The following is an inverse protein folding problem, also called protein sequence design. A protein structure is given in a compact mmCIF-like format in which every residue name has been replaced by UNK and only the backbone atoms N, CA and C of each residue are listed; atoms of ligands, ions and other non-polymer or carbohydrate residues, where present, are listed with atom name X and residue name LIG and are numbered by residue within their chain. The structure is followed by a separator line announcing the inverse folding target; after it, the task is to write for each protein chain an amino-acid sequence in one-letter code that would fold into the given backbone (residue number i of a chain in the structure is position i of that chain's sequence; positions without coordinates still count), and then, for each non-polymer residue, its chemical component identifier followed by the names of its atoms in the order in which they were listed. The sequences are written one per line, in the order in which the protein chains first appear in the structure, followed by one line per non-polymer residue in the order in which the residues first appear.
data_IF_191347762322
#
_entry.id   IF_191347762322
#
_cell.length_a   1.000
_cell.length_b   1.000
_cell.length_c   1.000
_cell.angle_alpha   90.00
_cell.angle_beta   90.00
_cell.angle_gamma   90.00
#
_symmetry.space_group_name_H-M   'P 1'
#
loop_
_entity.id
_entity.type
_entity.pdbx_description
1 polymer ?
#
# COMPACT_ATOMS: atom_id res chain seq x y z
N UNK A 1 -20.86 -6.06 4.27
CA UNK A 1 -20.98 -6.53 3.44
C UNK A 1 -20.32 -6.25 1.76
N UNK A 2 -20.18 -7.43 1.01
CA UNK A 2 -19.76 -7.26 -0.41
C UNK A 2 -20.67 -7.52 -1.69
N UNK A 3 -20.51 -6.83 -2.90
CA UNK A 3 -20.89 -6.63 -3.79
C UNK A 3 -20.35 -7.83 -4.92
N UNK A 4 -20.98 -8.40 -5.35
CA UNK A 4 -20.65 -8.73 -6.92
C UNK A 4 -21.33 -7.95 -7.83
N UNK A 5 -19.97 -7.78 -9.00
CA UNK A 5 -20.32 -6.33 -9.98
C UNK A 5 -19.88 -7.24 -11.11
N UNK A 6 -20.55 -6.89 -11.76
CA UNK A 6 -20.22 -6.68 -13.87
C UNK A 6 -20.06 -5.68 -14.34
N UNK A 7 -18.89 -4.94 -15.35
CA UNK A 7 -18.38 -3.94 -16.00
C UNK A 7 -19.02 -4.22 -17.28
N UNK A 8 -19.30 -3.25 -17.67
CA UNK A 8 -19.90 -3.42 -19.09
C UNK A 8 -19.05 -4.12 -20.48
N UNK A 9 -17.97 -4.21 -19.89
CA UNK A 9 -16.34 -4.91 -20.56
C UNK A 9 -16.81 -6.48 -20.46
N UNK A 10 -17.88 -6.71 -19.60
CA UNK A 10 -17.82 -8.11 -18.97
C UNK A 10 -16.96 -8.60 -18.19
N UNK A 11 -15.85 -7.81 -17.88
CA UNK A 11 -15.20 -8.25 -16.47
C UNK A 11 -15.87 -8.57 -15.47
N UNK A 12 -15.71 -9.42 -14.05
CA UNK A 12 -16.33 -9.13 -13.35
C UNK A 12 -15.36 -9.27 -11.74
N UNK A 13 -15.94 -8.40 -10.57
CA UNK A 13 -15.04 -8.23 -9.61
C UNK A 13 -16.13 -8.63 -8.11
N UNK A 14 -15.90 -8.80 -6.97
CA UNK A 14 -16.12 -8.37 -6.03
C UNK A 14 -15.77 -7.36 -4.91
N UNK A 15 -16.43 -6.86 -5.10
CA UNK A 15 -15.67 -5.16 -4.06
C UNK A 15 -16.58 -4.85 -2.84
N UNK A 16 -16.68 -4.13 -1.74
CA UNK A 16 -17.16 -4.05 -0.24
C UNK A 16 -18.11 -2.75 -1.28
N UNK A 17 -19.16 -3.16 -0.50
CA UNK A 17 -20.21 -2.02 -1.10
C UNK A 17 -20.09 -0.46 -0.36
N UNK A 18 -19.20 -0.17 0.22
CA UNK A 18 -18.42 1.37 0.34
C UNK A 18 -17.56 1.48 -0.74
N UNK A 19 -17.67 0.56 -1.66
CA UNK A 19 -16.27 1.04 -3.14
C UNK A 19 -17.55 1.61 -4.01
N UNK A 20 -18.90 0.94 -4.07
CA UNK A 20 -20.12 1.83 -4.84
C UNK A 20 -20.68 2.54 -4.63
N UNK A 21 -20.46 3.56 -5.60
CA UNK A 21 -21.20 5.06 -5.58
C UNK A 21 -22.45 4.91 -5.13
N UNK A 22 -23.16 6.23 -4.30
CA UNK A 22 -24.76 5.77 -4.55
C UNK A 22 -25.56 4.39 -4.38
N UNK A 23 -24.60 3.95 -3.64
CA UNK A 23 -25.09 2.54 -3.81
C UNK A 23 -25.32 1.90 -2.27
N UNK A 24 -26.51 1.96 -1.61
CA UNK A 24 -26.11 1.44 0.13
C UNK A 24 -27.58 0.55 0.72
N UNK A 25 -27.25 -0.52 0.42
CA UNK A 25 -28.56 -1.34 0.21
C UNK A 25 -28.29 -1.95 1.91
N UNK A 26 -30.10 -2.23 2.08
CA UNK A 26 -30.64 -2.33 3.90
C UNK A 26 -29.98 -4.27 4.02
N UNK A 27 -30.53 -4.64 3.08
CA UNK A 27 -30.14 -6.54 2.76
C UNK A 27 -29.79 -7.07 1.42
N UNK A 28 -29.32 -8.17 1.60
CA UNK A 28 -28.76 -8.79 0.48
C UNK A 28 -29.28 -9.12 -0.93
N UNK A 29 -30.80 -8.97 -0.90
CA UNK A 29 -32.16 -8.81 -2.04
C UNK A 29 -32.30 -7.04 -2.28
N UNK A 30 -31.76 -5.74 -1.44
CA UNK A 30 -31.63 -4.80 -1.70
C UNK A 30 -30.95 -4.44 -2.81
N UNK A 31 -30.81 -5.08 -4.18
CA UNK A 31 -30.69 -4.68 -5.61
C UNK A 31 -31.31 -5.13 -7.00
N UNK A 32 -31.32 -4.06 -7.89
CA UNK A 32 -31.81 -4.25 -8.98
C UNK A 32 -30.70 -4.86 -10.18
N UNK A 33 -30.73 -5.93 -10.85
CA UNK A 33 -29.68 -6.46 -12.14
C UNK A 33 -29.74 -6.03 -13.25
N UNK A 34 -30.76 -4.60 -13.18
CA UNK A 34 -30.89 -3.96 -14.23
C UNK A 34 -30.94 -2.74 -13.83
N UNK A 35 -30.03 -2.03 -12.97
CA UNK A 35 -29.27 -1.05 -12.65
C UNK A 35 -28.42 -0.88 -12.64
N UNK A 36 -27.79 0.18 -13.25
CA UNK A 36 -26.44 0.70 -13.18
C UNK A 36 -25.64 1.60 -11.99
N UNK A 37 -24.59 0.88 -11.52
CA UNK A 37 -24.00 1.58 -10.15
C UNK A 37 -22.50 1.78 -10.62
N UNK A 38 -22.13 2.83 -9.80
CA UNK A 38 -20.87 3.20 -10.24
C UNK A 38 -19.79 2.42 -8.97
N UNK A 39 -19.20 1.82 -9.90
CA UNK A 39 -18.36 0.70 -8.94
C UNK A 39 -17.03 1.03 -8.96
N UNK A 40 -16.22 0.83 -8.22
CA UNK A 40 -14.67 0.93 -8.49
C UNK A 40 -13.72 -0.34 -8.74
N UNK A 41 -13.36 0.42 -9.65
CA UNK A 41 -12.05 -0.61 -10.28
C UNK A 41 -10.70 0.06 -10.31
N UNK A 42 -9.45 -0.76 -10.98
CA UNK A 42 -8.14 -0.56 -10.15
C UNK A 42 -7.66 -1.93 -11.19
N UNK A 43 -6.82 -1.16 -12.18
CA UNK A 43 -6.11 -2.10 -12.80
C UNK A 43 -4.55 -2.92 -12.44
N UNK A 44 -4.08 -4.42 -12.83
CA UNK A 44 -2.91 -4.99 -12.09
C UNK A 44 -1.87 -3.82 -11.90
N UNK A 45 -1.24 -2.90 -12.58
CA UNK A 45 -0.50 -2.03 -12.35
C UNK A 45 -0.56 -0.88 -11.61
N UNK A 46 -1.74 -1.32 -11.14
CA UNK A 46 -2.52 0.33 -10.58
C UNK A 46 -2.61 1.72 -10.92
N UNK A 47 -1.78 1.75 -12.27
CA UNK A 47 -1.84 3.26 -12.66
C UNK A 47 -3.46 3.79 -13.37
N UNK A 48 -4.15 2.57 -13.89
CA UNK A 48 -5.94 3.16 -14.40
C UNK A 48 -6.83 2.90 -12.74
N UNK A 49 -6.87 3.68 -12.35
CA UNK A 49 -8.13 3.41 -11.12
C UNK A 49 -9.04 4.72 -11.80
N UNK A 50 -10.80 3.85 -10.93
CA UNK A 50 -11.74 5.13 -11.16
C UNK A 50 -12.95 4.04 -11.24
N UNK A 51 -14.14 4.68 -11.31
CA UNK A 51 -15.50 4.35 -10.80
C UNK A 51 -16.14 4.28 -12.26
N UNK A 52 -16.62 3.03 -12.77
CA UNK A 52 -16.89 2.84 -13.99
C UNK A 52 -18.54 2.15 -13.46
N UNK A 53 -19.27 2.32 -14.82
CA UNK A 53 -20.82 1.76 -14.70
C UNK A 53 -20.17 0.64 -14.67
N UNK A 54 -21.51 -0.13 -14.03
CA UNK A 54 -21.52 -1.54 -13.60
C UNK A 54 -23.13 -2.13 -12.82
N UNK A 55 -23.37 -3.71 -13.17
CA UNK A 55 -24.18 -4.13 -12.61
C UNK A 55 -23.88 -5.07 -11.26
N UNK A 56 -25.37 -4.95 -10.49
CA UNK A 56 -24.66 -5.62 -8.92
C UNK A 56 -25.76 -6.62 -9.70
N UNK A 57 -24.88 -8.11 -9.19
CA UNK A 57 -25.53 -9.60 -9.44
C UNK A 57 -25.59 -10.33 -8.63
N UNK A 58 -24.83 -9.73 -7.21
CA UNK A 58 -25.29 -10.70 -5.81
C UNK A 58 -24.52 -9.62 -4.91
N UNK A 59 -25.22 -9.74 -3.36
CA UNK A 59 -25.12 -9.22 -2.53
C UNK A 59 -24.31 -10.74 -1.39
N UNK A 60 -23.71 -10.08 -0.51
CA UNK A 60 -23.46 -11.08 0.39
C UNK A 60 -23.12 -10.16 1.95
N UNK A 61 -23.14 -10.79 3.12
CA UNK A 61 -22.81 -9.83 4.47
C UNK A 61 -21.30 -10.35 4.74
N UNK A 62 -20.53 -11.31 4.31
CA UNK A 62 -19.19 -11.36 4.22
C UNK A 62 -19.00 -12.77 3.22
N UNK A 63 -17.97 -13.10 2.96
CA UNK A 63 -17.03 -13.45 1.39
C UNK A 63 -17.36 -14.96 1.56
N UNK A 64 -17.71 -15.45 2.37
CA UNK A 64 -17.94 -17.16 2.51
C UNK A 64 -19.26 -17.36 1.66
N UNK A 65 -20.18 -16.85 2.41
CA UNK A 65 -21.43 -16.96 1.68
C UNK A 65 -21.84 -16.30 0.24
N UNK A 66 -20.81 -15.37 -0.41
CA UNK A 66 -20.63 -14.58 -1.39
C UNK A 66 -19.75 -15.81 -2.05
N UNK A 67 -18.62 -16.75 -1.99
CA UNK A 67 -18.05 -17.76 -2.37
C UNK A 67 -19.71 -18.89 -3.00
N UNK A 68 -20.33 -19.24 -2.04
CA UNK A 68 -21.04 -20.16 -1.79
C UNK A 68 -21.95 -19.63 -3.55
N UNK A 69 -22.60 -18.26 -3.37
CA UNK A 69 -23.54 -17.73 -4.40
C UNK A 69 -22.68 -17.64 -5.72
N UNK A 70 -21.90 -17.55 -6.07
CA UNK A 70 -20.48 -17.76 -7.07
C UNK A 70 -20.32 -19.27 -7.29
N UNK A 71 -20.40 -19.64 -6.74
CA UNK A 71 -20.33 -21.34 -6.59
C UNK A 71 -21.21 -21.53 -7.10
N UNK A 72 -22.68 -21.70 -7.05
CA UNK A 72 -24.18 -21.97 -7.63
C UNK A 72 -24.69 -21.66 -9.20
N UNK A 73 -23.86 -19.64 -8.54
CA UNK A 73 -23.88 -20.04 -10.09
C UNK A 73 -23.61 -20.47 -10.96
N UNK A 74 -22.48 -20.71 -11.16
CA UNK A 74 -21.01 -21.95 -11.66
C UNK A 74 -20.55 -20.60 -12.42
N UNK A 75 -20.11 -19.68 -11.77
CA UNK A 75 -19.19 -18.78 -12.57
C UNK A 75 -17.23 -18.90 -11.63
N UNK A 76 -16.52 -18.60 -12.38
CA UNK A 76 -15.02 -18.29 -12.28
C UNK A 76 -14.96 -17.75 -10.24
N UNK A 77 -14.35 -17.82 -9.97
CA UNK A 77 -14.16 -16.76 -8.16
C UNK A 77 -13.38 -15.74 -9.08
N UNK A 78 -14.02 -14.43 -8.98
CA UNK A 78 -13.40 -13.45 -9.48
C UNK A 78 -12.62 -12.32 -8.58
N UNK A 79 -11.83 -11.71 -8.79
CA UNK A 79 -10.36 -11.23 -8.16
C UNK A 79 -11.43 -9.90 -7.40
N UNK A 80 -11.18 -10.11 -6.03
CA UNK A 80 -11.58 -9.16 -5.01
C UNK A 80 -10.84 -8.18 -4.49
N UNK A 81 -11.45 -7.17 -4.46
CA UNK A 81 -10.99 -5.31 -3.96
C UNK A 81 -11.55 -5.28 -3.14
N UNK A 82 -10.24 -4.86 -2.26
CA UNK A 82 -10.97 -4.38 -0.94
C UNK A 82 -10.64 -3.03 -0.69
N UNK A 83 -11.19 -2.54 0.80
CA UNK A 83 -11.26 -0.82 0.86
C UNK A 83 -9.70 -0.54 1.04
N UNK A 84 -8.81 -1.56 2.00
CA UNK A 84 -7.21 -1.33 1.71
C UNK A 84 -6.71 -1.05 0.73
N UNK A 85 -7.02 -1.20 -0.80
CA UNK A 85 -6.69 -0.97 -2.38
C UNK A 85 -6.70 0.52 -2.64
N UNK A 86 -7.73 1.27 -1.60
CA UNK A 86 -7.76 2.81 -2.24
C UNK A 86 -6.67 3.13 -1.77
N UNK A 87 -5.93 2.80 -0.61
CA UNK A 87 -4.96 3.49 -0.19
C UNK A 87 -3.89 3.34 -1.27
N UNK A 88 -3.23 4.39 -2.06
CA UNK A 88 -1.74 4.13 -2.42
C UNK A 88 -0.79 3.96 -0.99
N UNK A 89 -0.69 2.83 -0.57
CA UNK A 89 0.24 1.90 -0.52
C UNK A 89 1.30 0.90 -1.08
N UNK A 90 2.13 0.67 -1.80
CA UNK A 90 2.89 -0.91 -2.57
C UNK A 90 3.02 -1.40 -0.96
N UNK A 91 2.41 -2.60 -0.71
CA UNK A 91 2.85 -3.77 0.10
C UNK A 91 3.17 -3.29 1.80
N UNK A 92 2.29 -2.24 1.98
CA UNK A 92 2.40 -2.14 3.31
C UNK A 92 1.89 -2.72 4.53
N UNK A 93 1.34 -4.17 4.46
CA UNK A 93 1.04 -5.08 5.75
C UNK A 93 1.99 -5.15 6.52
N UNK A 94 3.16 -4.35 6.59
CA UNK A 94 4.00 -4.74 7.97
C UNK A 94 5.42 -3.73 7.46
N UNK A 95 4.98 -2.32 7.25
CA UNK A 95 5.53 -1.27 7.80
C UNK A 95 5.21 -0.95 8.74
N UNK A 96 6.57 -0.46 9.16
CA UNK A 96 6.29 0.93 10.98
C UNK A 96 6.90 2.36 10.12
N UNK A 97 5.82 3.29 10.95
CA UNK A 97 6.49 4.50 10.64
C UNK A 97 7.58 5.17 11.89
N UNK A 98 8.43 5.14 11.00
CA UNK A 98 9.69 5.87 11.94
C UNK A 98 9.87 7.09 12.03
N UNK A 99 9.46 8.08 11.12
CA UNK A 99 9.44 9.58 10.83
C UNK A 99 8.67 10.25 10.34
N UNK A 100 8.55 11.50 9.75
CA UNK A 100 7.89 12.28 9.22
C UNK A 100 7.51 12.12 7.81
N UNK A 101 8.49 11.47 7.40
CA UNK A 101 7.90 10.50 6.16
C UNK A 101 8.64 9.41 5.88
N UNK A 102 9.00 8.50 6.94
CA UNK A 102 10.30 7.51 6.62
C UNK A 102 8.96 6.35 7.05
N UNK A 103 9.34 5.10 6.54
CA UNK A 103 8.90 4.23 6.38
C UNK A 103 9.69 2.84 6.49
N UNK A 104 9.70 1.53 7.45
CA UNK A 104 10.36 0.63 7.14
C UNK A 104 9.76 -0.47 7.15
N UNK A 105 10.01 -2.10 6.59
CA UNK A 105 9.52 -3.46 7.23
C UNK A 105 9.58 -3.43 8.41
N UNK A 106 8.37 -3.97 9.17
CA UNK A 106 8.38 -4.44 10.96
C UNK A 106 9.43 -5.51 11.02
N UNK A 107 9.33 -6.03 10.22
CA UNK A 107 10.52 -7.32 10.69
C UNK A 107 12.17 -7.09 10.96
N UNK A 108 12.31 -5.68 9.63
CA UNK A 108 13.33 -5.25 9.40
C UNK A 108 13.99 -4.03 10.95
N UNK A 109 12.24 -3.56 11.44
CA UNK A 109 12.81 -2.48 12.32
C UNK A 109 12.89 -3.51 13.45
N UNK A 110 11.89 -4.34 14.00
CA UNK A 110 12.18 -6.11 14.90
C UNK A 110 13.69 -6.23 14.91
N UNK A 111 14.45 -6.41 13.91
CA UNK A 111 15.41 -6.77 13.90
C UNK A 111 16.96 -6.08 14.18
N UNK A 112 16.55 -4.46 13.50
CA UNK A 112 17.63 -3.14 14.35
C UNK A 112 16.87 -3.30 15.68
N UNK A 113 16.04 -3.10 16.46
CA UNK A 113 15.87 -3.25 17.58
C UNK A 113 16.42 -3.81 18.67
N UNK A 114 16.74 -5.13 18.10
CA UNK A 114 17.34 -6.22 19.08
C UNK A 114 18.96 -5.84 19.27
N UNK A 115 19.14 -4.93 18.21
CA UNK A 115 20.85 -4.24 18.37
C UNK A 115 21.22 -3.91 19.67
N UNK A 116 22.61 -4.31 20.17
CA UNK A 116 22.55 -4.03 22.04
C UNK A 116 23.15 -2.48 21.65
N UNK A 117 23.85 -1.98 20.57
CA UNK A 117 24.90 -1.18 20.59
C UNK A 117 24.49 0.05 20.05
N UNK A 118 24.03 1.09 20.10
CA UNK A 118 23.69 2.45 19.42
C UNK A 118 24.40 2.39 17.89
N UNK A 119 25.81 2.66 18.30
CA UNK A 119 26.74 2.60 16.64
C UNK A 119 25.94 1.31 15.57
N UNK A 120 25.51 -0.49 15.95
CA UNK A 120 24.70 -1.31 15.30
C UNK A 120 23.65 -0.61 14.93
N UNK A 121 22.90 -0.31 15.81
CA UNK A 121 21.73 0.23 15.48
C UNK A 121 21.68 1.37 14.47
N UNK A 122 22.67 2.63 15.14
CA UNK A 122 22.46 3.63 13.73
C UNK A 122 23.61 3.20 12.35
N UNK A 123 23.95 2.20 12.78
CA UNK A 123 24.63 1.82 11.29
C UNK A 123 23.90 1.17 10.46
N UNK A 124 22.96 0.21 11.29
CA UNK A 124 22.01 -0.50 10.41
C UNK A 124 20.47 0.20 9.73
N UNK A 125 19.81 1.48 10.65
CA UNK A 125 19.20 2.51 10.12
C UNK A 125 19.62 2.83 9.33
N UNK A 126 21.05 3.32 9.03
CA UNK A 126 21.90 4.37 7.68
C UNK A 126 22.02 3.35 6.56
N UNK A 127 22.15 2.33 7.01
CA UNK A 127 22.07 0.94 5.81
C UNK A 127 20.74 1.31 5.02
N UNK A 128 19.78 1.36 5.55
CA UNK A 128 18.25 1.19 5.36
C UNK A 128 17.78 2.64 4.60
N UNK A 129 18.45 3.66 4.91
CA UNK A 129 18.10 5.09 4.51
C UNK A 129 18.92 5.08 3.19
N UNK A 130 20.09 5.06 2.96
CA UNK A 130 21.01 5.42 2.26
C UNK A 130 21.70 4.06 1.38
N UNK A 131 21.55 3.92 -0.05
CA UNK A 131 21.89 2.73 -0.76
C UNK A 131 23.65 3.13 -0.42
N UNK A 132 24.30 1.51 -0.57
CA UNK A 132 25.62 2.03 -0.17
C UNK A 132 26.53 2.66 -1.75
N UNK A 133 25.74 2.75 -2.59
CA UNK A 133 26.25 4.02 -3.48
C UNK A 133 26.49 4.96 -3.22
N UNK A 134 25.21 5.50 -2.49
CA UNK A 134 24.67 6.87 -2.33
C UNK A 134 25.15 6.92 -1.16
N UNK A 135 25.72 6.30 0.26
CA UNK A 135 26.22 6.46 1.36
C UNK A 135 27.79 6.94 0.98
N UNK A 136 28.18 6.07 0.08
CA UNK A 136 29.77 6.39 0.03
C UNK A 136 29.75 7.71 -0.68
N UNK A 137 29.12 8.71 -1.33
CA UNK A 137 29.30 9.94 -2.00
C UNK A 137 28.68 10.77 -1.02
N UNK A 138 28.26 10.52 0.39
CA UNK A 138 27.68 11.30 1.07
C UNK A 138 28.60 11.68 2.67
N UNK A 139 28.65 12.71 3.43
CA UNK A 139 29.24 12.61 4.57
C UNK A 139 27.93 13.43 5.68
N UNK A 140 28.35 13.70 7.05
CA UNK A 140 27.37 14.45 7.63
C UNK A 140 27.21 15.56 7.55
N UNK A 141 28.15 16.62 7.33
CA UNK A 141 27.94 18.00 7.34
C UNK A 141 28.23 18.97 5.80
N UNK A 142 28.85 17.70 4.63
CA UNK A 142 29.00 17.82 3.60
C UNK A 142 30.49 18.90 3.60
N UNK A 143 31.50 19.28 4.70
CA UNK A 143 32.69 19.67 4.50
C UNK A 143 33.53 19.19 4.05
N UNK A 144 34.68 19.63 3.53
CA UNK A 144 35.71 18.93 3.06
C UNK A 144 36.83 18.43 4.41
N UNK A 145 37.47 17.36 4.37
CA UNK A 145 38.20 17.02 5.66
C UNK A 145 39.27 17.73 6.06
N UNK A 146 39.21 18.74 6.99
CA UNK A 146 40.71 19.35 7.23
C UNK A 146 41.73 19.23 7.40
N UNK A 147 42.14 17.85 7.46
CA UNK A 147 43.38 17.05 7.20
C UNK A 147 44.06 17.03 5.64
N UNK A 148 43.15 16.29 4.78
CA UNK A 148 43.04 16.58 3.30
C UNK A 148 42.03 17.40 2.75
N UNK A 149 43.02 18.27 1.97
CA UNK A 149 42.40 19.47 1.61
C UNK A 149 42.39 19.29 -0.03
N UNK A 150 42.72 17.82 -0.66
CA UNK A 150 42.52 17.90 -2.07
C UNK A 150 41.89 16.49 -2.24
N UNK A 151 40.69 16.18 -1.25
CA UNK A 151 39.66 15.18 -1.39
C UNK A 151 38.50 15.90 -1.97
N UNK A 152 37.77 15.05 -3.11
CA UNK A 152 36.66 15.62 -3.47
C UNK A 152 35.64 15.89 -2.28
N UNK A 153 34.75 16.84 -2.56
CA UNK A 153 33.74 17.00 -1.36
C UNK A 153 32.54 16.14 -1.67
N UNK A 154 32.20 15.39 -0.32
CA UNK A 154 30.98 14.87 -0.65
C UNK A 154 30.04 15.52 -0.15
N UNK A 155 29.02 14.91 -0.61
CA UNK A 155 27.77 15.39 -0.61
C UNK A 155 26.76 15.29 1.23
N UNK A 156 26.46 16.21 1.71
CA UNK A 156 25.90 16.32 2.68
C UNK A 156 24.30 15.46 2.69
N UNK A 157 24.59 14.92 3.82
CA UNK A 157 23.73 13.79 4.27
C UNK A 157 22.11 14.64 4.58
N UNK A 158 21.02 13.96 4.19
CA UNK A 158 19.68 14.83 3.95
C UNK A 158 19.40 14.73 5.54
N UNK A 159 19.30 16.17 6.32
CA UNK A 159 19.21 16.48 7.39
C UNK A 159 18.11 16.05 8.21
N UNK A 160 16.54 15.51 7.09
CA UNK A 160 15.17 14.97 7.87
C UNK A 160 16.00 13.49 8.19
N UNK A 161 16.40 13.01 7.42
CA UNK A 161 16.93 11.42 7.60
C UNK A 161 18.30 11.54 8.81
N UNK A 162 18.92 12.76 8.84
CA UNK A 162 19.79 12.64 10.04
C UNK A 162 19.24 13.07 11.30
N UNK A 163 18.29 13.78 11.56
CA UNK A 163 17.16 13.92 12.72
C UNK A 163 16.78 12.95 13.07
N UNK A 164 15.97 12.21 12.37
CA UNK A 164 15.51 11.13 12.51
C UNK A 164 16.53 10.17 13.50
N UNK A 165 17.73 10.35 13.40
CA UNK A 165 18.38 9.35 13.69
C UNK A 165 19.15 9.76 15.24
N UNK A 166 18.34 11.00 15.37
CA UNK A 166 19.34 11.83 16.97
C UNK A 166 18.40 11.88 17.90
N UNK A 167 16.94 11.30 17.40
CA UNK A 167 16.12 10.72 18.88
C UNK A 167 16.33 9.95 19.52
#
# INVERSE_FOLDING_TARGET
MFAYVKYEDKYKVILLISLVKTFSPKSEDDFDKTKKVQAFWRSEDGKIQGYYPAFVYALAGDLNTMRLKIKTMREPFPRLIDADELEEVPLRRREIKIGQNSYMPLEKWQHIMKNTTDGRFCLELARHFWPTAEAAKRCLTGQACRSYSTGQVKLQATPEKVDMMRA
#
